data_IF_057868934142
#
_entry.id   IF_057868934142
#
_cell.length_a   1.000
_cell.length_b   1.000
_cell.length_c   1.000
_cell.angle_alpha   90.00
_cell.angle_beta   90.00
_cell.angle_gamma   90.00
#
_symmetry.space_group_name_H-M   'P 1'
#
loop_
_entity.id
_entity.type
_entity.pdbx_description
1 polymer ?
#
# COMPACT_ATOMS: atom_id res chain seq x y z
N UNK A 1 -41.86 -1.33 25.58
CA UNK A 1 -41.80 -2.59 25.76
C UNK A 1 -40.71 -2.93 24.10
N UNK A 2 -39.20 -2.69 24.87
CA UNK A 2 -38.08 -3.64 23.54
C UNK A 2 -38.57 -4.83 23.34
N UNK A 3 -38.71 -4.98 22.17
CA UNK A 3 -39.15 -6.46 21.53
C UNK A 3 -37.67 -6.82 20.75
N UNK A 4 -36.86 -7.59 21.63
CA UNK A 4 -35.53 -7.99 21.20
C UNK A 4 -35.92 -8.92 20.03
N UNK A 5 -35.72 -8.88 18.61
CA UNK A 5 -35.66 -9.93 17.59
C UNK A 5 -34.74 -10.96 17.81
N UNK A 6 -34.59 -12.04 17.58
CA UNK A 6 -33.25 -12.69 17.38
C UNK A 6 -32.66 -12.31 15.74
N UNK A 7 -31.21 -11.84 16.03
CA UNK A 7 -30.33 -11.66 14.81
C UNK A 7 -30.70 -13.29 14.01
N UNK A 8 -31.07 -13.88 14.32
CA UNK A 8 -31.29 -15.40 13.20
C UNK A 8 -32.26 -15.20 12.46
N UNK A 9 -33.43 -14.13 12.56
CA UNK A 9 -34.70 -14.11 12.04
C UNK A 9 -34.95 -12.60 11.33
N UNK A 10 -33.75 -11.62 10.96
CA UNK A 10 -33.45 -10.51 10.52
C UNK A 10 -33.27 -10.56 9.24
N UNK A 11 -33.65 -9.71 8.13
CA UNK A 11 -33.54 -9.89 6.82
C UNK A 11 -32.15 -8.86 6.88
N UNK A 12 -31.66 -8.33 5.89
CA UNK A 12 -30.18 -7.79 5.42
C UNK A 12 -30.38 -6.45 5.97
N UNK A 13 -31.85 -5.77 5.21
CA UNK A 13 -32.05 -4.27 5.62
C UNK A 13 -32.66 -4.25 7.03
N UNK A 14 -32.91 -4.97 8.07
CA UNK A 14 -33.02 -5.06 9.51
C UNK A 14 -32.07 -4.98 10.55
N UNK A 15 -30.75 -4.86 9.76
CA UNK A 15 -29.08 -4.78 10.44
C UNK A 15 -28.73 -3.28 10.58
N UNK A 16 -28.34 -2.82 11.27
CA UNK A 16 -28.14 -1.07 11.20
C UNK A 16 -26.61 -1.31 10.92
N UNK A 17 -26.18 -0.75 9.85
CA UNK A 17 -24.90 -1.15 9.43
C UNK A 17 -24.41 -2.04 8.51
N UNK A 18 -25.03 -2.47 8.53
CA UNK A 18 -24.75 -4.09 7.19
C UNK A 18 -24.83 -3.57 5.79
N UNK A 19 -25.71 -2.36 5.27
CA UNK A 19 -25.57 -1.61 3.83
C UNK A 19 -24.77 -0.11 4.22
N UNK A 20 -24.06 0.06 5.57
CA UNK A 20 -23.42 1.00 5.19
C UNK A 20 -21.94 1.24 4.77
N UNK A 21 -21.57 0.04 3.87
CA UNK A 21 -20.08 0.25 3.50
C UNK A 21 -20.19 0.70 2.09
N UNK A 22 -19.68 1.85 1.72
CA UNK A 22 -19.53 2.33 0.21
C UNK A 22 -19.16 1.22 -0.40
N UNK A 23 -20.02 1.00 -1.50
CA UNK A 23 -19.85 -0.21 -2.51
C UNK A 23 -18.76 1.04 -3.58
N UNK A 24 -18.27 1.59 -3.21
CA UNK A 24 -16.67 2.17 -3.91
C UNK A 24 -15.69 1.84 -3.65
N UNK A 25 -15.23 1.02 -2.62
CA UNK A 25 -14.25 0.29 -2.15
C UNK A 25 -13.73 -1.27 -2.99
N UNK A 26 -14.87 -1.50 -3.74
CA UNK A 26 -14.99 -2.71 -4.50
C UNK A 26 -15.59 -3.49 -5.69
N UNK A 27 -15.53 -1.90 -6.36
CA UNK A 27 -15.76 -1.77 -8.12
C UNK A 27 -13.89 -1.88 -8.76
N UNK A 28 -13.51 -3.65 -8.44
CA UNK A 28 -12.84 -3.31 -9.90
C UNK A 28 -13.39 -2.95 -11.16
N UNK A 29 -13.39 -1.98 -11.83
CA UNK A 29 -13.86 -1.84 -13.25
C UNK A 29 -14.61 -2.79 -14.04
N UNK A 30 -15.90 -3.14 -13.89
CA UNK A 30 -16.29 -3.90 -14.73
C UNK A 30 -17.53 -3.76 -15.59
N UNK A 31 -16.92 -4.11 -17.22
CA UNK A 31 -17.86 -3.72 -18.57
C UNK A 31 -19.10 -4.57 -18.03
N UNK A 32 -20.42 -3.76 -18.52
CA UNK A 32 -21.44 -4.32 -18.63
C UNK A 32 -21.47 -5.64 -18.86
N UNK A 33 -22.09 -6.58 -18.08
CA UNK A 33 -22.34 -8.25 -18.51
C UNK A 33 -23.35 -8.23 -18.41
N UNK A 34 -24.87 -8.72 -19.14
CA UNK A 34 -25.91 -9.09 -19.21
C UNK A 34 -25.91 -10.16 -17.98
N UNK A 35 -27.23 -9.98 -17.40
CA UNK A 35 -27.71 -11.06 -16.77
C UNK A 35 -27.85 -12.26 -17.54
N UNK A 36 -27.39 -13.36 -16.62
CA UNK A 36 -28.10 -14.69 -16.70
C UNK A 36 -28.46 -15.15 -15.68
N UNK A 37 -29.78 -15.29 -15.62
CA UNK A 37 -30.33 -15.45 -14.45
C UNK A 37 -30.33 -16.73 -14.11
N UNK A 38 -29.52 -17.83 -13.14
CA UNK A 38 -28.92 -19.32 -12.68
C UNK A 38 -30.82 -19.33 -11.79
N UNK A 39 -31.87 -20.39 -12.44
CA UNK A 39 -32.55 -20.81 -11.67
C UNK A 39 -31.99 -21.88 -10.50
N UNK A 40 -32.43 -21.88 -9.32
CA UNK A 40 -32.06 -22.80 -8.77
C UNK A 40 -33.19 -24.01 -8.56
N UNK A 41 -32.67 -25.25 -8.90
CA UNK A 41 -33.93 -26.48 -8.99
C UNK A 41 -33.69 -26.88 -7.57
N UNK A 42 -35.10 -26.99 -7.40
CA UNK A 42 -34.24 -27.86 -5.73
C UNK A 42 -34.78 -29.08 -6.13
N UNK A 43 -34.14 -29.89 -5.99
CA UNK A 43 -34.20 -31.47 -5.70
C UNK A 43 -34.37 -31.57 -4.42
N UNK A 44 -36.23 -32.21 -4.28
CA UNK A 44 -35.77 -33.05 -3.05
C UNK A 44 -35.53 -34.08 -3.20
N UNK A 45 -34.84 -34.67 -2.69
CA UNK A 45 -34.42 -36.42 -2.33
C UNK A 45 -35.19 -36.62 -0.77
N UNK A 46 -36.29 -37.07 -1.00
CA UNK A 46 -36.47 -38.61 -0.11
C UNK A 46 -36.01 -39.27 -0.20
N UNK A 47 -35.04 -40.00 0.76
CA UNK A 47 -34.19 -41.36 1.25
C UNK A 47 -34.35 -41.63 2.50
N UNK A 48 -35.19 -43.09 2.99
CA UNK A 48 -35.52 -43.38 4.52
C UNK A 48 -34.15 -44.32 4.86
N UNK A 49 -33.97 -44.34 5.66
CA UNK A 49 -33.24 -45.43 6.59
C UNK A 49 -31.83 -45.24 7.11
N UNK A 50 -32.15 -46.08 8.03
CA UNK A 50 -30.34 -46.67 9.23
C UNK A 50 -29.84 -45.26 10.65
N UNK A 51 -30.78 -45.33 11.03
CA UNK A 51 -29.87 -45.82 12.80
C UNK A 51 -28.13 -45.49 13.04
N UNK A 52 -28.19 -45.31 14.08
CA UNK A 52 -26.82 -45.34 14.83
C UNK A 52 -25.81 -44.46 14.36
N UNK A 53 -25.63 -43.39 15.26
CA UNK A 53 -24.68 -43.53 16.85
C UNK A 53 -23.64 -42.14 17.16
N UNK A 54 -24.20 -41.50 17.94
CA UNK A 54 -23.08 -40.55 19.09
C UNK A 54 -22.89 -39.51 18.57
N UNK A 55 -23.69 -38.26 19.08
CA UNK A 55 -23.14 -36.67 18.73
C UNK A 55 -22.46 -36.66 19.91
N UNK A 56 -20.93 -36.17 19.73
CA UNK A 56 -20.17 -35.63 20.34
C UNK A 56 -20.05 -34.52 20.44
N UNK A 57 -20.71 -33.93 21.54
CA UNK A 57 -21.04 -32.73 21.96
C UNK A 57 -19.91 -32.05 22.45
N UNK A 58 -18.84 -31.57 21.57
CA UNK A 58 -17.61 -30.52 21.68
C UNK A 58 -17.98 -29.15 21.89
N UNK A 59 -17.94 -28.99 23.20
CA UNK A 59 -18.67 -27.77 24.02
C UNK A 59 -17.69 -26.38 23.21
N UNK A 60 -18.65 -25.76 23.21
CA UNK A 60 -18.27 -23.92 22.30
C UNK A 60 -17.64 -23.55 22.73
N UNK A 61 -16.20 -23.58 22.38
CA UNK A 61 -14.91 -22.31 23.00
C UNK A 61 -15.62 -20.98 22.44
N UNK A 62 -15.17 -20.46 23.78
CA UNK A 62 -15.19 -19.04 24.19
C UNK A 62 -14.99 -18.18 22.91
N UNK A 63 -15.06 -17.09 22.21
CA UNK A 63 -14.35 -16.12 21.38
C UNK A 63 -13.10 -15.61 22.73
N UNK A 64 -12.24 -15.56 21.35
CA UNK A 64 -10.84 -14.43 21.74
C UNK A 64 -11.88 -13.33 22.71
N UNK A 65 -11.49 -12.44 23.91
CA UNK A 65 -11.65 -11.19 23.97
C UNK A 65 -10.92 -10.40 22.93
N UNK A 66 -12.09 -9.53 22.61
CA UNK A 66 -11.68 -8.32 21.48
C UNK A 66 -11.02 -7.59 22.21
N UNK A 67 -9.81 -7.45 22.91
CA UNK A 67 -9.23 -6.20 22.82
C UNK A 67 -9.23 -5.21 22.10
N UNK A 68 -10.36 -4.32 22.61
CA UNK A 68 -10.32 -2.75 21.87
C UNK A 68 -8.72 -2.24 21.81
N UNK A 69 -8.30 -2.67 20.47
CA UNK A 69 -7.10 -1.26 20.10
C UNK A 69 -8.10 0.06 20.24
N UNK A 70 -7.63 1.03 21.03
CA UNK A 70 -7.65 2.15 21.26
C UNK A 70 -7.44 3.10 19.52
N UNK A 71 -7.85 3.63 18.93
CA UNK A 71 -7.64 4.41 18.35
C UNK A 71 -6.02 4.65 18.87
N UNK A 72 -5.10 4.43 17.91
CA UNK A 72 -3.79 5.12 17.77
C UNK A 72 -4.16 6.06 17.10
N UNK A 73 -4.40 7.22 17.40
CA UNK A 73 -4.50 8.58 17.08
C UNK A 73 -2.94 8.51 16.13
N UNK A 74 -3.32 8.47 14.71
CA UNK A 74 -1.90 8.88 13.50
C UNK A 74 -1.63 10.54 14.31
N UNK A 75 -0.72 10.21 14.99
CA UNK A 75 0.32 11.50 15.54
C UNK A 75 0.97 12.21 14.52
N UNK A 76 0.14 12.43 13.45
CA UNK A 76 0.75 13.37 12.62
C UNK A 76 1.96 14.33 13.12
N UNK A 77 3.11 13.89 13.19
CA UNK A 77 4.24 14.03 14.08
C UNK A 77 4.80 15.34 12.67
N UNK A 78 3.80 16.09 12.04
CA UNK A 78 4.56 17.06 11.55
C UNK A 78 6.04 17.72 11.86
N UNK A 79 6.69 17.07 11.52
CA UNK A 79 8.05 17.63 12.04
C UNK A 79 8.23 18.49 11.06
N UNK A 80 8.08 19.84 11.82
CA UNK A 80 8.30 21.46 11.12
C UNK A 80 10.03 21.54 11.19
N UNK A 81 10.10 20.56 10.13
CA UNK A 81 11.67 21.25 9.70
C UNK A 81 11.31 21.99 8.17
N UNK A 82 10.87 23.43 8.51
CA UNK A 82 10.71 23.93 7.25
C UNK A 82 12.12 24.32 6.91
N UNK A 83 12.47 23.02 6.06
CA UNK A 83 13.88 23.32 5.25
C UNK A 83 12.63 23.68 3.73
N UNK A 84 12.67 24.77 3.17
CA UNK A 84 11.92 24.84 1.89
C UNK A 84 12.77 23.70 0.94
N UNK A 85 11.45 23.30 0.30
CA UNK A 85 11.74 22.41 -1.17
C UNK A 85 13.06 22.93 -2.08
N UNK A 86 14.12 21.57 -1.99
CA UNK A 86 15.20 22.38 -3.04
C UNK A 86 14.38 22.73 -4.56
N UNK A 87 14.85 23.78 -4.80
CA UNK A 87 14.51 23.92 -6.19
C UNK A 87 14.77 22.85 -7.12
N UNK A 88 14.51 22.95 -8.45
CA UNK A 88 14.59 21.58 -9.23
C UNK A 88 15.96 21.80 -9.84
N UNK A 89 16.41 22.80 -9.86
CA UNK A 89 18.14 23.11 -10.39
C UNK A 89 19.25 22.06 -8.97
N UNK A 90 18.67 22.94 -8.33
CA UNK A 90 19.47 22.33 -6.98
C UNK A 90 19.50 20.94 -7.20
N UNK A 91 18.16 20.13 -7.00
CA UNK A 91 17.87 18.42 -7.16
C UNK A 91 18.70 17.76 -7.91
N UNK A 92 18.52 18.74 -9.38
CA UNK A 92 19.46 18.31 -10.45
C UNK A 92 21.00 18.38 -10.31
N UNK A 93 21.75 19.48 -9.46
CA UNK A 93 23.03 19.11 -9.45
C UNK A 93 23.32 18.43 -7.94
N UNK A 94 22.91 18.09 -6.87
CA UNK A 94 22.87 17.23 -6.48
C UNK A 94 22.56 15.61 -6.89
N UNK A 95 21.99 15.11 -7.78
CA UNK A 95 22.19 14.18 -8.67
C UNK A 95 23.39 13.98 -9.03
N UNK A 96 23.88 15.01 -10.38
CA UNK A 96 25.01 15.19 -11.16
C UNK A 96 26.04 14.53 -10.05
N UNK A 97 26.29 15.27 -8.38
CA UNK A 97 27.45 15.28 -7.72
C UNK A 97 27.16 13.94 -7.37
N UNK A 98 25.61 13.04 -6.86
CA UNK A 98 25.65 11.66 -6.88
C UNK A 98 26.44 11.02 -7.86
N UNK A 99 26.33 10.98 -9.63
CA UNK A 99 26.94 10.21 -10.49
C UNK A 99 28.34 10.51 -10.30
N UNK A 100 29.37 11.54 -9.86
CA UNK A 100 30.49 11.83 -9.48
C UNK A 100 31.49 10.84 -8.89
N UNK A 101 30.20 10.06 -7.40
CA UNK A 101 31.03 9.40 -6.87
C UNK A 101 31.19 7.78 -7.36
N UNK A 102 32.43 7.40 -6.71
CA UNK A 102 32.70 6.19 -7.41
C UNK A 102 31.57 4.94 -6.68
N UNK A 103 31.37 4.13 -7.76
CA UNK A 103 30.45 3.16 -7.87
C UNK A 103 31.02 2.07 -7.72
N UNK A 104 30.13 0.84 -7.34
CA UNK A 104 31.26 -0.40 -7.21
C UNK A 104 29.96 -1.05 -8.08
N UNK A 105 29.34 -0.32 -9.22
CA UNK A 105 28.36 -1.18 -10.23
C UNK A 105 29.84 -1.29 -11.75
N UNK A 106 28.87 -2.37 -12.29
CA UNK A 106 30.01 -2.80 -14.07
C UNK A 106 29.70 -1.24 -14.69
N UNK A 107 30.44 -0.75 -15.21
CA UNK A 107 30.12 1.07 -15.88
C UNK A 107 29.08 0.87 -16.87
N UNK A 108 28.91 -0.56 -17.53
CA UNK A 108 27.05 -0.78 -18.51
C UNK A 108 26.23 -0.92 -17.33
N UNK A 109 26.03 -1.25 -16.50
CA UNK A 109 25.16 -1.55 -15.87
C UNK A 109 24.68 0.27 -15.08
N UNK A 110 25.94 0.84 -14.78
CA UNK A 110 25.64 2.29 -14.33
C UNK A 110 25.23 2.96 -14.99
N UNK A 111 25.82 3.21 -16.53
CA UNK A 111 25.49 3.73 -17.82
C UNK A 111 23.82 3.53 -17.59
N UNK A 112 23.28 2.18 -17.63
CA UNK A 112 22.05 1.97 -17.63
C UNK A 112 20.96 2.55 -17.06
N UNK A 113 21.47 2.39 -15.67
CA UNK A 113 20.68 2.83 -14.76
C UNK A 113 20.39 4.32 -14.75
N UNK A 114 22.03 5.42 -15.02
CA UNK A 114 21.91 6.41 -15.19
C UNK A 114 21.17 7.07 -16.17
N UNK A 115 21.39 6.54 -17.43
CA UNK A 115 19.69 7.03 -18.29
C UNK A 115 18.66 6.86 -18.31
N UNK A 116 17.70 5.66 -17.07
CA UNK A 116 16.75 5.62 -16.81
C UNK A 116 16.56 6.81 -16.27
N UNK A 117 17.19 7.04 -14.74
CA UNK A 117 17.31 7.93 -14.15
C UNK A 117 16.89 9.40 -15.06
N UNK A 118 18.04 10.00 -15.79
CA UNK A 118 18.29 10.90 -16.74
C UNK A 118 16.72 11.74 -17.25
N UNK A 119 16.31 10.08 -18.22
CA UNK A 119 15.30 10.52 -19.20
C UNK A 119 14.10 10.52 -17.97
N UNK A 120 13.91 10.25 -16.89
CA UNK A 120 12.49 10.75 -16.21
C UNK A 120 12.64 11.24 -14.93
N UNK A 121 13.65 11.89 -14.69
CA UNK A 121 13.42 12.74 -13.53
C UNK A 121 13.54 14.17 -13.48
N UNK A 122 13.36 15.06 -14.95
CA UNK A 122 13.72 16.44 -15.20
C UNK A 122 11.77 16.20 -15.52
N UNK A 123 11.31 15.57 -15.75
CA UNK A 123 9.84 15.07 -15.81
C UNK A 123 9.16 15.14 -14.43
N UNK A 124 9.54 14.27 -13.78
CA UNK A 124 9.52 14.07 -12.38
C UNK A 124 9.01 15.30 -11.24
N UNK A 125 10.40 15.96 -11.46
CA UNK A 125 10.85 16.95 -10.82
C UNK A 125 9.68 18.55 -11.03
N UNK A 126 8.93 18.34 -12.15
CA UNK A 126 7.59 18.93 -12.27
C UNK A 126 6.73 19.11 -10.75
N UNK A 127 6.25 17.77 -10.30
CA UNK A 127 6.02 17.54 -9.53
C UNK A 127 6.42 18.48 -7.99
N UNK A 128 5.57 19.13 -7.21
CA UNK A 128 5.99 18.98 -6.04
C UNK A 128 6.28 18.64 -5.08
N UNK A 129 5.62 17.05 -5.32
CA UNK A 129 5.43 16.25 -4.15
C UNK A 129 7.08 15.30 -4.19
N UNK A 130 7.58 15.28 -6.23
CA UNK A 130 8.50 14.48 -5.89
C UNK A 130 9.32 15.25 -5.19
N UNK A 131 9.89 16.94 -5.78
CA UNK A 131 10.66 17.81 -4.93
C UNK A 131 10.68 17.60 -3.03
N UNK A 132 10.30 17.64 -2.45
CA UNK A 132 9.59 17.89 -1.15
C UNK A 132 10.82 16.27 -1.20
N UNK A 133 10.19 15.08 -1.66
CA UNK A 133 10.69 13.76 -0.93
C UNK A 133 12.02 13.53 -1.72
N UNK A 134 12.92 14.44 -2.78
CA UNK A 134 14.11 13.99 -3.14
C UNK A 134 14.39 15.10 -2.18
N UNK A 135 13.87 16.14 -1.90
CA UNK A 135 14.53 17.21 -0.83
C UNK A 135 15.00 16.50 0.60
N UNK A 136 13.82 15.69 1.13
CA UNK A 136 14.08 14.72 1.95
C UNK A 136 14.94 13.68 1.79
N UNK A 137 15.19 12.84 1.24
CA UNK A 137 16.36 11.70 0.66
C UNK A 137 17.60 12.36 0.43
N UNK A 138 17.97 13.52 -0.20
CA UNK A 138 18.70 14.37 0.37
C UNK A 138 19.73 14.93 1.27
N UNK A 139 18.73 14.81 2.21
CA UNK A 139 18.80 15.92 3.69
C UNK A 139 19.32 14.71 4.29
N UNK A 140 18.67 13.62 4.03
CA UNK A 140 19.12 11.97 4.97
C UNK A 140 20.37 11.64 4.74
N UNK A 141 20.21 11.52 3.01
CA UNK A 141 21.77 10.90 2.78
C UNK A 141 22.88 11.63 3.08
N UNK A 142 22.73 12.91 3.60
CA UNK A 142 23.82 13.37 4.12
C UNK A 142 24.59 13.04 5.48
N UNK A 143 23.48 12.54 5.95
CA UNK A 143 23.72 11.81 7.57
C UNK A 143 23.52 10.77 7.25
N UNK A 144 22.19 9.72 7.13
CA UNK A 144 22.58 8.63 7.17
C UNK A 144 21.81 7.79 5.63
N UNK A 145 22.92 6.61 5.22
CA UNK A 145 22.67 6.00 4.03
C UNK A 145 21.25 4.99 3.98
N UNK A 146 21.44 4.38 5.38
CA UNK A 146 20.09 3.73 5.21
C UNK A 146 19.11 4.78 5.51
N UNK A 147 18.92 5.15 6.36
CA UNK A 147 17.42 6.09 6.37
C UNK A 147 17.22 6.60 4.67
N UNK A 148 18.00 7.16 3.97
CA UNK A 148 17.49 7.50 2.93
C UNK A 148 17.17 6.79 1.85
N UNK A 149 18.26 5.50 1.87
CA UNK A 149 17.15 4.30 1.29
C UNK A 149 15.83 3.96 1.93
N UNK A 150 15.54 3.92 2.87
CA UNK A 150 14.40 3.69 3.44
C UNK A 150 12.92 4.76 3.06
N UNK A 151 13.36 5.86 2.81
CA UNK A 151 12.56 7.16 2.36
C UNK A 151 12.27 7.28 0.66
N UNK A 152 13.36 6.46 0.03
CA UNK A 152 13.05 5.95 -1.49
C UNK A 152 12.52 4.47 -1.57
N UNK A 153 12.57 3.73 -0.75
CA UNK A 153 11.82 2.49 -0.38
C UNK A 153 10.25 2.84 0.01
N UNK A 154 10.10 3.73 0.88
CA UNK A 154 8.85 4.10 1.09
C UNK A 154 7.84 4.55 0.29
N UNK A 155 8.48 5.84 -0.58
CA UNK A 155 8.47 6.23 -1.75
C UNK A 155 7.54 5.98 -2.68
N UNK A 156 8.64 4.44 -3.08
CA UNK A 156 7.85 3.43 -3.96
C UNK A 156 6.60 2.80 -3.83
N UNK A 157 6.66 2.61 -2.54
CA UNK A 157 5.28 1.99 -1.85
C UNK A 157 4.25 2.54 -1.78
N UNK A 158 4.28 4.12 -2.01
CA UNK A 158 3.14 5.34 -2.13
C UNK A 158 2.65 5.49 -3.33
N UNK A 159 3.70 5.54 -4.47
CA UNK A 159 3.93 6.10 -5.15
C UNK A 159 4.35 5.45 -6.85
N UNK A 160 3.11 4.88 -7.27
CA UNK A 160 3.39 4.43 -8.55
C UNK A 160 4.14 4.46 -9.87
N UNK A 161 3.81 6.28 -9.60
CA UNK A 161 4.32 6.81 -10.94
C UNK A 161 6.12 7.21 -11.20
N UNK A 162 6.52 6.54 -9.79
CA UNK A 162 8.34 6.87 -9.84
C UNK A 162 8.33 5.47 -10.19
N UNK A 163 7.74 3.65 -9.82
CA UNK A 163 8.45 2.87 -9.96
C UNK A 163 9.30 2.58 -11.04
N UNK A 164 8.95 3.08 -12.50
CA UNK A 164 10.04 3.42 -13.66
C UNK A 164 11.26 3.53 -13.57
N UNK A 165 11.99 4.48 -12.52
CA UNK A 165 13.20 4.97 -12.60
C UNK A 165 13.74 5.19 -11.35
N UNK A 166 12.63 5.29 -10.03
CA UNK A 166 13.50 5.52 -8.57
C UNK A 166 13.82 3.88 -8.38
N UNK A 167 13.53 2.56 -8.69
CA UNK A 167 14.28 1.50 -8.85
C UNK A 167 15.74 1.84 -8.89
N UNK A 168 15.95 2.07 -10.22
CA UNK A 168 17.11 2.66 -10.79
C UNK A 168 18.23 3.45 -9.61
N UNK A 169 17.24 4.86 -9.79
CA UNK A 169 18.26 5.48 -8.84
C UNK A 169 18.64 5.22 -7.01
N UNK A 170 17.71 3.83 -6.80
CA UNK A 170 18.08 3.61 -5.18
C UNK A 170 19.19 2.56 -5.90
N UNK A 171 19.55 1.53 -6.60
CA UNK A 171 20.28 0.99 -7.03
C UNK A 171 21.61 1.68 -7.05
N UNK A 172 21.66 2.87 -7.75
CA UNK A 172 22.97 3.40 -7.93
C UNK A 172 23.37 4.23 -6.55
N UNK A 173 22.89 4.75 -6.09
CA UNK A 173 22.74 5.29 -4.20
C UNK A 173 23.06 4.14 -3.00
N UNK A 174 22.69 3.16 -3.71
CA UNK A 174 23.26 2.06 -2.43
C UNK A 174 24.26 1.51 -2.79
N UNK A 175 24.98 1.86 -4.45
CA UNK A 175 26.61 0.99 -4.63
C UNK A 175 27.69 2.64 -4.90
N UNK A 176 27.08 3.59 -4.15
CA UNK A 176 27.98 4.55 -4.32
C UNK A 176 28.83 4.26 -3.17
N UNK A 177 30.51 4.64 -3.11
CA UNK A 177 30.88 4.94 -1.98
C UNK A 177 30.61 6.48 -1.69
N UNK A 178 29.82 6.58 -0.75
CA UNK A 178 29.75 8.07 -0.02
C UNK A 178 31.49 7.90 1.03
N UNK A 179 31.99 9.35 0.71
CA UNK A 179 33.20 9.43 1.46
C UNK A 179 33.17 9.55 3.09
#
# INVERSE_FOLDING_TARGET
>A
MIISKSYQNCTETEVPGYNDCPSFLFMPNRPSSKRKQHRVISDHINAIGSTDSSSSTNLATTPPPILRRSPHEIRNKKEKNSTAPLSKKEILDKVNELYDFESKLVTKEFEFYKKKVDNNLVSSLENDSTRVVMTRFFLEANSDKTKASKTLKAWMSSDVSVINWCPAFLKIYEHTQQA
#
